data_IF_998940393899
#
_entry.id   IF_998940393899
#
_cell.length_a   1.000
_cell.length_b   1.000
_cell.length_c   1.000
_cell.angle_alpha   90.00
_cell.angle_beta   90.00
_cell.angle_gamma   90.00
#
_symmetry.space_group_name_H-M   'P 1'
#
loop_
_entity.id
_entity.type
_entity.pdbx_description
1 polymer ?
#
# COMPACT_ATOMS: atom_id res chain seq x y z
N UNK A 1 -45.97 -22.37 -0.10
CA UNK A 1 -46.49 -20.62 -0.42
C UNK A 1 -46.56 -20.09 -1.46
N UNK A 2 -48.37 -19.33 -1.28
CA UNK A 2 -48.44 -18.80 -3.02
C UNK A 2 -47.92 -17.36 -2.74
N UNK A 3 -47.05 -17.58 -3.76
CA UNK A 3 -46.12 -15.81 -3.88
C UNK A 3 -47.10 -14.79 -3.89
N UNK A 4 -47.15 -13.76 -3.48
CA UNK A 4 -47.47 -12.78 -3.75
C UNK A 4 -47.92 -11.78 -5.35
N UNK A 5 -48.82 -11.39 -5.65
CA UNK A 5 -49.28 -10.97 -7.27
C UNK A 5 -48.28 -10.55 -7.50
N UNK A 6 -47.38 -10.05 -8.23
CA UNK A 6 -46.34 -9.32 -8.74
C UNK A 6 -47.07 -8.30 -9.83
N UNK A 7 -47.52 -7.10 -9.49
CA UNK A 7 -48.24 -6.34 -10.13
C UNK A 7 -47.27 -6.11 -11.67
N UNK A 8 -46.15 -5.80 -11.73
CA UNK A 8 -45.79 -5.44 -13.50
C UNK A 8 -46.08 -6.74 -13.72
N UNK A 9 -46.36 -8.14 -13.94
CA UNK A 9 -46.51 -9.58 -14.63
C UNK A 9 -48.09 -9.24 -14.67
N UNK A 10 -48.94 -9.37 -13.97
CA UNK A 10 -50.56 -9.61 -13.96
C UNK A 10 -51.47 -9.02 -15.45
N UNK A 11 -50.69 -7.87 -15.90
CA UNK A 11 -51.62 -7.79 -17.16
C UNK A 11 -51.05 -8.14 -18.60
N UNK A 12 -50.04 -9.40 -18.46
CA UNK A 12 -49.64 -10.11 -19.57
C UNK A 12 -50.05 -11.56 -19.80
N UNK A 13 -50.74 -11.68 -20.61
CA UNK A 13 -51.41 -13.33 -20.74
C UNK A 13 -50.97 -14.48 -20.76
N UNK A 14 -50.60 -15.34 -20.03
CA UNK A 14 -50.34 -16.37 -19.94
C UNK A 14 -49.16 -16.38 -19.17
N UNK A 15 -48.95 -15.82 -18.07
CA UNK A 15 -47.81 -16.18 -17.05
C UNK A 15 -48.63 -17.10 -15.91
N UNK A 16 -47.11 -18.03 -16.19
CA UNK A 16 -46.80 -19.25 -15.33
C UNK A 16 -47.21 -19.02 -13.65
N UNK A 17 -48.40 -19.47 -13.14
CA UNK A 17 -48.33 -19.26 -11.32
C UNK A 17 -48.13 -20.58 -10.80
N UNK A 18 -47.35 -21.65 -11.68
CA UNK A 18 -46.58 -22.29 -11.02
C UNK A 18 -45.35 -21.95 -9.92
N UNK A 19 -44.70 -23.06 -8.87
CA UNK A 19 -43.80 -22.57 -7.88
C UNK A 19 -43.04 -22.61 -9.03
N UNK A 20 -42.43 -21.65 -8.66
CA UNK A 20 -40.41 -20.49 -9.08
C UNK A 20 -39.31 -21.91 -9.44
N UNK A 21 -39.42 -22.32 -8.06
CA UNK A 21 -38.33 -23.46 -7.70
C UNK A 21 -38.65 -25.41 -7.74
N UNK A 22 -38.60 -25.73 -8.66
CA UNK A 22 -39.11 -27.33 -8.76
C UNK A 22 -37.38 -27.72 -8.33
N UNK A 23 -37.08 -27.81 -6.76
CA UNK A 23 -35.86 -28.54 -6.59
C UNK A 23 -36.34 -29.80 -5.63
N UNK A 24 -35.19 -30.87 -5.91
CA UNK A 24 -35.16 -31.97 -4.71
C UNK A 24 -34.96 -31.54 -3.60
N UNK A 25 -36.27 -32.10 -2.72
CA UNK A 25 -35.82 -31.70 -0.81
C UNK A 25 -34.26 -31.73 -0.48
N UNK A 26 -34.13 -30.78 -0.30
CA UNK A 26 -32.71 -30.60 0.77
C UNK A 26 -32.49 -32.30 1.49
N UNK A 27 -31.90 -32.63 1.07
CA UNK A 27 -31.32 -33.59 1.62
C UNK A 27 -30.34 -33.09 2.70
N UNK A 28 -30.55 -33.70 3.92
CA UNK A 28 -29.82 -33.49 5.05
C UNK A 28 -28.46 -34.11 4.72
N UNK A 29 -27.47 -33.09 4.91
CA UNK A 29 -26.19 -33.44 4.55
C UNK A 29 -25.22 -33.63 5.98
N UNK A 30 -25.94 -33.69 6.74
CA UNK A 30 -25.71 -33.91 8.53
C UNK A 30 -26.34 -35.48 8.36
N UNK A 31 -26.87 -35.94 7.97
CA UNK A 31 -27.49 -37.38 8.17
C UNK A 31 -27.07 -38.50 6.95
N UNK A 32 -25.84 -38.75 6.98
CA UNK A 32 -25.36 -39.86 6.62
C UNK A 32 -25.52 -39.74 5.15
N UNK A 33 -24.57 -40.01 4.03
CA UNK A 33 -23.87 -40.17 3.29
C UNK A 33 -22.83 -41.15 3.26
N UNK A 34 -22.75 -42.41 3.67
CA UNK A 34 -21.27 -43.02 3.58
C UNK A 34 -20.03 -42.11 2.46
N UNK A 35 -19.30 -41.60 3.09
CA UNK A 35 -18.07 -41.12 2.79
C UNK A 35 -17.47 -42.08 1.48
N UNK A 36 -18.19 -41.71 -0.04
CA UNK A 36 -17.52 -41.72 -1.29
C UNK A 36 -15.98 -41.50 -1.22
N UNK A 37 -14.75 -42.81 -1.32
CA UNK A 37 -13.81 -41.99 -1.22
C UNK A 37 -13.05 -41.94 -2.39
N UNK A 38 -13.01 -40.23 -2.56
CA UNK A 38 -12.53 -40.00 -3.60
C UNK A 38 -12.44 -38.36 -3.39
N UNK A 39 -12.41 -37.89 -2.36
CA UNK A 39 -12.69 -36.67 -1.59
C UNK A 39 -10.99 -36.83 -1.12
N UNK A 40 -10.07 -35.86 -1.98
CA UNK A 40 -8.51 -35.61 -0.95
C UNK A 40 -8.87 -34.99 0.16
N UNK A 41 -8.53 -35.63 1.18
CA UNK A 41 -9.04 -34.46 2.53
C UNK A 41 -7.81 -33.69 2.33
N UNK A 42 -8.54 -32.14 2.72
CA UNK A 42 -7.95 -31.55 2.70
C UNK A 42 -7.61 -31.33 4.34
N UNK A 43 -5.77 -30.82 4.28
CA UNK A 43 -4.99 -31.23 5.47
C UNK A 43 -5.46 -31.25 6.92
N UNK A 44 -6.37 -32.10 7.62
CA UNK A 44 -6.69 -31.58 8.99
C UNK A 44 -4.88 -32.00 9.79
N UNK A 45 -4.84 -31.03 10.47
CA UNK A 45 -3.80 -30.65 11.01
C UNK A 45 -3.33 -31.46 12.17
N UNK A 46 -3.45 -32.94 12.20
CA UNK A 46 -3.17 -33.58 13.40
C UNK A 46 -3.35 -35.35 13.01
N UNK A 47 -1.81 -35.63 12.18
CA UNK A 47 -1.58 -36.68 11.92
C UNK A 47 -0.06 -36.78 11.99
N UNK A 48 0.52 -36.10 13.34
CA UNK A 48 2.27 -36.31 13.80
C UNK A 48 2.81 -37.63 13.78
N UNK A 49 2.72 -38.78 12.96
CA UNK A 49 3.54 -39.91 13.37
C UNK A 49 4.89 -39.66 12.53
N UNK A 50 5.25 -38.87 13.19
CA UNK A 50 6.85 -37.91 13.02
C UNK A 50 7.86 -39.36 13.70
N UNK A 51 7.20 -40.32 14.03
CA UNK A 51 8.62 -41.42 13.80
C UNK A 51 8.87 -41.99 12.77
N UNK A 52 7.99 -41.92 11.69
CA UNK A 52 7.88 -42.76 10.60
C UNK A 52 8.88 -41.83 9.51
N UNK A 53 9.13 -40.32 8.85
CA UNK A 53 10.48 -40.31 8.26
C UNK A 53 11.69 -39.17 8.91
N UNK A 54 12.23 -39.92 8.07
CA UNK A 54 14.03 -39.37 8.21
C UNK A 54 14.36 -37.68 7.81
N UNK A 55 12.99 -36.52 8.39
CA UNK A 55 12.65 -35.54 8.15
C UNK A 55 12.55 -34.99 9.49
N UNK A 56 13.20 -33.72 10.20
CA UNK A 56 12.91 -33.69 11.32
C UNK A 56 11.92 -31.71 11.26
N UNK A 57 10.85 -32.04 11.29
CA UNK A 57 9.92 -30.87 11.11
C UNK A 57 10.12 -30.52 12.10
N UNK A 58 11.35 -29.54 12.12
CA UNK A 58 11.22 -27.83 13.45
C UNK A 58 9.80 -27.17 13.15
N UNK A 59 9.65 -26.90 14.11
CA UNK A 59 7.80 -25.32 14.42
C UNK A 59 9.25 -24.54 14.14
N UNK A 60 8.95 -23.64 13.38
CA UNK A 60 9.77 -22.17 12.73
C UNK A 60 9.35 -20.79 13.60
N UNK A 61 9.92 -20.67 15.03
CA UNK A 61 9.40 -19.99 15.71
C UNK A 61 10.42 -18.55 15.29
N UNK A 62 9.25 -17.58 14.70
CA UNK A 62 9.71 -16.51 14.00
C UNK A 62 10.38 -15.38 15.12
N UNK A 63 9.90 -15.74 16.24
CA UNK A 63 10.33 -14.91 17.16
C UNK A 63 11.93 -14.76 17.68
N UNK A 64 11.61 -16.43 18.11
CA UNK A 64 13.03 -16.73 18.63
C UNK A 64 13.99 -16.49 17.53
N UNK A 65 13.90 -16.69 15.94
CA UNK A 65 14.82 -16.79 15.13
C UNK A 65 14.99 -14.92 15.13
N UNK A 66 13.84 -14.03 15.19
CA UNK A 66 14.49 -13.13 14.96
C UNK A 66 15.05 -12.07 16.39
N UNK A 67 15.36 -12.92 17.47
CA UNK A 67 15.86 -12.23 18.56
C UNK A 67 17.26 -13.23 18.17
N UNK A 68 17.81 -14.20 18.02
CA UNK A 68 18.86 -14.67 17.39
C UNK A 68 19.86 -13.98 16.18
N UNK A 69 18.55 -13.27 15.25
CA UNK A 69 19.41 -12.25 13.86
C UNK A 69 19.52 -10.79 14.35
N UNK A 70 18.85 -10.46 15.32
CA UNK A 70 18.56 -9.01 15.82
C UNK A 70 19.67 -8.49 16.21
N UNK A 71 20.94 -9.16 17.02
CA UNK A 71 22.40 -8.12 16.89
C UNK A 71 23.09 -8.65 15.52
N UNK A 72 23.53 -9.60 14.95
CA UNK A 72 23.95 -9.80 13.59
C UNK A 72 23.73 -8.61 12.65
N UNK A 73 24.83 -7.61 12.53
CA UNK A 73 24.24 -6.26 11.13
C UNK A 73 25.40 -7.16 10.70
N UNK A 74 25.10 -7.56 9.43
CA UNK A 74 26.46 -7.70 8.03
C UNK A 74 26.88 -6.26 7.32
N UNK A 75 27.84 -6.03 7.37
CA UNK A 75 27.92 -4.96 6.32
C UNK A 75 28.42 -5.69 4.46
N UNK A 76 27.78 -4.83 3.68
CA UNK A 76 28.06 -5.43 2.69
C UNK A 76 28.70 -4.27 1.88
N UNK A 77 29.37 -3.43 2.49
CA UNK A 77 29.74 -2.26 1.42
C UNK A 77 31.69 -2.64 1.01
N UNK A 78 31.95 -3.38 -0.69
CA UNK A 78 32.63 -3.73 -0.80
C UNK A 78 32.97 -5.16 -0.97
N UNK A 79 31.58 -6.22 -0.79
CA UNK A 79 31.67 -7.41 -1.33
C UNK A 79 31.34 -7.26 -2.89
N UNK A 80 32.64 -7.90 -4.03
CA UNK A 80 32.68 -8.37 -4.98
C UNK A 80 31.60 -9.57 -5.39
N UNK A 81 31.07 -9.44 -6.18
CA UNK A 81 30.41 -10.88 -6.64
C UNK A 81 31.03 -10.89 -8.01
N UNK A 82 31.58 -10.42 -8.47
CA UNK A 82 32.23 -11.02 -9.80
C UNK A 82 33.19 -11.80 -9.06
N UNK A 83 32.92 -13.09 -10.21
CA UNK A 83 33.21 -14.50 -9.88
C UNK A 83 35.36 -14.28 -10.11
N UNK A 84 35.82 -13.36 -9.18
CA UNK A 84 37.18 -13.00 -9.69
C UNK A 84 37.93 -13.10 -8.85
N UNK A 85 38.26 -14.28 -9.01
CA UNK A 85 38.46 -15.40 -7.43
C UNK A 85 40.40 -14.63 -6.76
N UNK A 86 40.89 -13.73 -7.32
CA UNK A 86 41.85 -13.43 -6.93
C UNK A 86 41.92 -12.48 -5.82
N UNK A 87 40.88 -12.01 -5.71
CA UNK A 87 40.99 -11.52 -3.86
C UNK A 87 39.29 -11.04 -3.40
N UNK A 88 39.28 -12.50 -2.64
CA UNK A 88 37.98 -12.45 -2.16
C UNK A 88 37.49 -11.58 -1.23
N UNK A 89 36.91 -10.55 -1.17
CA UNK A 89 36.26 -9.74 0.01
C UNK A 89 35.24 -10.44 0.42
N UNK A 90 34.80 -10.96 1.70
CA UNK A 90 33.73 -11.85 1.94
C UNK A 90 33.04 -10.77 2.49
N UNK A 91 31.73 -11.02 2.74
CA UNK A 91 30.92 -9.86 3.60
C UNK A 91 31.74 -10.30 5.32
N UNK A 92 31.68 -9.39 5.87
CA UNK A 92 32.26 -9.39 7.47
C UNK A 92 30.66 -8.78 8.48
N UNK A 93 30.53 -10.09 9.05
CA UNK A 93 29.77 -10.11 10.17
C UNK A 93 30.05 -9.52 11.47
N UNK A 94 29.56 -8.43 11.80
CA UNK A 94 30.32 -7.66 12.97
C UNK A 94 29.08 -8.01 14.26
N UNK A 95 29.44 -8.94 15.31
CA UNK A 95 28.65 -8.82 16.14
C UNK A 95 29.03 -7.85 17.38
N UNK A 96 28.48 -6.63 17.93
CA UNK A 96 29.26 -6.35 18.98
C UNK A 96 28.99 -6.67 20.15
N UNK A 97 29.19 -7.92 20.45
CA UNK A 97 29.16 -8.11 21.69
C UNK A 97 29.48 -9.54 22.10
N UNK A 98 31.41 -9.98 22.29
CA UNK A 98 31.85 -10.40 22.35
C UNK A 98 33.52 -10.47 22.92
N UNK A 99 33.41 -9.42 23.80
CA UNK A 99 34.73 -9.34 24.59
C UNK A 99 34.96 -9.89 25.72
N UNK A 100 35.10 -11.32 25.53
CA UNK A 100 35.75 -12.33 26.51
C UNK A 100 37.18 -12.15 26.39
N UNK A 101 38.18 -11.55 27.11
CA UNK A 101 39.44 -11.90 27.69
C UNK A 101 40.81 -12.45 26.85
N UNK A 102 41.23 -11.83 26.88
CA UNK A 102 42.85 -12.50 26.85
C UNK A 102 43.45 -11.60 25.51
N UNK A 103 44.49 -10.95 25.54
CA UNK A 103 45.19 -10.86 24.01
C UNK A 103 45.35 -9.94 23.36
N UNK A 104 45.00 -8.43 23.89
CA UNK A 104 45.47 -7.52 22.89
C UNK A 104 47.24 -7.77 22.48
N UNK A 105 47.49 -8.86 21.71
CA UNK A 105 49.11 -8.18 20.85
C UNK A 105 48.29 -8.69 19.08
N UNK A 106 48.63 -7.00 18.84
CA UNK A 106 48.10 -6.53 17.62
C UNK A 106 47.56 -5.12 17.99
N UNK A 107 49.05 -4.33 17.61
CA UNK A 107 49.74 -2.89 17.44
C UNK A 107 48.45 -2.62 16.63
N UNK A 108 47.16 -1.89 16.80
CA UNK A 108 46.39 -1.65 15.96
C UNK A 108 46.37 0.20 15.54
N UNK A 109 47.66 0.71 15.20
CA UNK A 109 48.04 1.58 14.91
C UNK A 109 48.44 1.77 13.28
N UNK A 110 47.23 1.03 12.53
CA UNK A 110 47.45 1.31 11.31
C UNK A 110 46.12 1.56 10.43
N UNK A 111 44.99 2.01 11.53
CA UNK A 111 43.84 2.42 10.58
C UNK A 111 43.77 4.48 10.73
N UNK A 112 45.01 4.91 10.34
CA UNK A 112 44.46 5.83 9.34
C UNK A 112 45.64 5.44 8.07
N UNK A 113 44.63 5.57 6.93
CA UNK A 113 45.19 6.03 5.61
C UNK A 113 45.51 7.52 5.40
N UNK A 114 46.31 7.74 5.52
CA UNK A 114 46.52 9.17 5.26
C UNK A 114 46.48 9.38 4.15
N UNK A 115 45.29 10.99 4.68
CA UNK A 115 44.45 11.90 3.30
C UNK A 115 45.45 12.05 2.28
N UNK A 116 44.97 12.30 1.10
CA UNK A 116 46.14 12.56 -0.40
C UNK A 116 46.53 13.76 0.27
N UNK A 117 46.06 15.35 0.86
CA UNK A 117 46.97 16.19 1.19
C UNK A 117 48.14 15.81 1.95
N UNK A 118 47.87 14.83 3.18
CA UNK A 118 49.17 14.72 4.11
C UNK A 118 50.05 13.93 3.57
N UNK A 119 49.77 12.69 2.84
CA UNK A 119 50.26 11.74 1.99
C UNK A 119 51.44 12.55 0.72
N UNK A 120 51.00 13.87 0.05
CA UNK A 120 51.61 14.70 -0.68
C UNK A 120 52.55 15.55 0.19
N UNK A 121 52.08 15.84 1.33
CA UNK A 121 53.21 16.55 2.01
C UNK A 121 54.37 15.85 2.66
N UNK A 122 53.74 14.95 2.49
CA UNK A 122 55.07 13.74 3.12
C UNK A 122 56.18 13.40 2.32
N UNK A 123 55.57 13.56 0.56
CA UNK A 123 56.51 13.24 -0.43
C UNK A 123 57.20 14.13 -0.89
N UNK A 124 56.79 15.41 -0.65
CA UNK A 124 57.76 16.83 -0.36
C UNK A 124 58.72 16.64 0.46
N UNK A 125 58.59 16.76 2.02
CA UNK A 125 59.63 15.99 2.61
C UNK A 125 60.92 15.49 2.09
N UNK A 126 59.94 14.04 2.19
CA UNK A 126 60.97 12.81 1.41
C UNK A 126 61.79 13.41 0.29
N UNK A 127 61.20 14.54 -0.87
CA UNK A 127 62.03 14.61 -1.89
C UNK A 127 63.03 15.43 -1.61
N UNK A 128 62.57 16.70 -0.56
CA UNK A 128 63.40 17.53 -0.25
C UNK A 128 64.65 16.98 1.00
N UNK A 129 64.61 15.90 1.44
CA UNK A 129 65.25 15.45 1.56
C UNK A 129 66.20 14.64 0.90
N UNK A 130 65.90 13.97 -0.10
CA UNK A 130 66.74 13.35 -0.78
C UNK A 130 67.61 14.45 -1.86
N UNK A 131 66.61 15.35 -1.97
CA UNK A 131 67.76 16.45 -2.46
C UNK A 131 69.17 17.20 -2.02
N UNK A 132 68.88 17.03 -0.40
CA UNK A 132 69.85 17.52 0.75
C UNK A 132 71.11 16.27 0.42
N UNK A 133 70.36 15.14 0.55
CA UNK A 133 71.33 13.93 0.65
C UNK A 133 71.97 14.33 -0.69
N UNK A 134 71.24 14.37 -1.63
CA UNK A 134 72.10 14.32 -3.28
C UNK A 134 73.25 15.82 -3.38
N UNK A 135 73.06 16.75 -2.61
CA UNK A 135 73.74 17.92 -2.88
C UNK A 135 75.02 17.58 -1.89
N UNK A 136 74.91 16.87 -0.79
CA UNK A 136 75.81 16.15 0.57
C UNK A 136 76.66 15.10 -0.36
N UNK A 137 76.30 13.71 -0.86
CA UNK A 137 76.97 13.13 -1.79
C UNK A 137 77.76 13.97 -3.18
N UNK A 138 77.16 15.00 -3.87
CA UNK A 138 77.93 15.66 -4.55
C UNK A 138 79.02 16.21 -3.78
N UNK A 139 79.14 16.95 -3.21
CA UNK A 139 80.13 17.40 -2.05
C UNK A 139 80.90 17.07 -1.05
N UNK A 140 80.81 15.14 -0.61
CA UNK A 140 82.00 14.87 -0.96
C UNK A 140 82.19 13.87 -1.02
N UNK A 141 81.85 13.72 -2.45
CA UNK A 141 83.07 13.56 -3.76
C UNK A 141 82.78 12.09 -3.89
N UNK A 142 81.62 11.17 -3.63
CA UNK A 142 81.76 9.63 -4.10
C UNK A 142 80.99 9.41 -5.14
N UNK A 143 82.38 9.06 -5.97
CA UNK A 143 81.94 8.73 -7.31
C UNK A 143 81.77 7.22 -7.50
N UNK A 144 80.63 6.71 -6.77
CA UNK A 144 79.91 5.46 -7.09
C UNK A 144 78.94 6.19 -8.18
N UNK A 145 79.33 5.50 -9.46
CA UNK A 145 78.52 5.61 -10.79
C UNK A 145 77.04 4.80 -10.62
N UNK A 146 76.04 5.38 -10.19
CA UNK A 146 74.78 5.02 -10.36
C UNK A 146 74.41 5.62 -12.07
N UNK A 147 74.30 4.26 -12.55
CA UNK A 147 73.96 4.52 -13.98
C UNK A 147 72.41 4.52 -14.39
N UNK A 148 72.07 5.45 -13.25
CA UNK A 148 70.63 5.55 -13.70
C UNK A 148 70.92 7.03 -14.39
N UNK A 149 69.92 7.84 -15.81
CA UNK A 149 69.90 8.97 -16.21
C UNK A 149 69.65 10.36 -14.98
N UNK A 150 70.69 10.93 -15.11
CA UNK A 150 70.84 12.18 -13.86
C UNK A 150 69.91 12.28 -13.30
N UNK A 151 70.04 11.56 -11.67
CA UNK A 151 69.22 11.60 -10.72
C UNK A 151 68.33 13.24 -10.53
N UNK A 152 69.09 13.93 -10.63
CA UNK A 152 68.67 15.49 -10.52
C UNK A 152 67.41 16.06 -11.91
N UNK A 153 67.77 15.53 -13.14
CA UNK A 153 66.61 15.18 -13.90
C UNK A 153 65.50 14.84 -13.55
N UNK A 154 65.56 13.14 -13.22
CA UNK A 154 64.58 12.18 -12.60
C UNK A 154 63.76 13.43 -11.31
N UNK A 155 64.34 14.24 -10.29
CA UNK A 155 64.10 14.67 -9.07
C UNK A 155 63.01 15.83 -9.54
N UNK A 156 63.89 16.86 -10.84
CA UNK A 156 63.66 17.96 -11.54
C UNK A 156 61.65 17.84 -11.72
N UNK A 157 62.53 16.97 -12.29
CA UNK A 157 60.59 15.95 -13.26
C UNK A 157 59.38 15.87 -12.09
N UNK A 158 59.38 15.41 -10.95
CA UNK A 158 58.90 14.48 -10.13
C UNK A 158 58.27 15.71 -9.26
N UNK A 159 59.49 16.96 -9.01
CA UNK A 159 59.22 18.58 -8.15
C UNK A 159 58.05 19.06 -9.28
N UNK A 160 59.08 19.31 -10.47
CA UNK A 160 57.61 19.72 -11.68
C UNK A 160 56.16 19.34 -11.42
N UNK A 161 56.10 17.58 -11.46
CA UNK A 161 54.91 17.66 -11.45
C UNK A 161 53.86 17.30 -10.30
N UNK A 162 54.76 17.42 -9.31
CA UNK A 162 53.94 17.65 -7.58
C UNK A 162 53.42 19.01 -7.68
N UNK A 163 54.40 20.41 -7.96
CA UNK A 163 53.74 21.73 -8.12
C UNK A 163 53.10 21.32 -9.04
N UNK A 164 52.92 20.72 -10.46
CA UNK A 164 51.42 21.11 -11.27
C UNK A 164 50.38 20.49 -10.72
N UNK A 165 50.37 19.68 -9.89
CA UNK A 165 49.36 18.73 -9.38
C UNK A 165 49.26 19.91 -8.41
N UNK A 166 49.90 20.20 -7.64
CA UNK A 166 49.41 21.56 -6.29
C UNK A 166 48.93 22.43 -6.96
N UNK A 167 49.40 22.84 -8.23
CA UNK A 167 48.88 24.43 -8.92
C UNK A 167 47.58 23.77 -9.69
N UNK A 168 47.50 22.57 -10.02
CA UNK A 168 45.95 22.19 -10.62
C UNK A 168 44.88 22.17 -9.48
N UNK A 169 45.19 22.33 -8.37
CA UNK A 169 44.38 22.64 -7.06
C UNK A 169 44.36 23.60 -6.86
N UNK A 170 45.08 24.48 -6.34
CA UNK A 170 45.29 26.12 -6.51
C UNK A 170 44.85 27.08 -7.74
N UNK A 171 45.24 26.82 -8.99
CA UNK A 171 44.84 27.59 -10.07
C UNK A 171 43.40 26.77 -10.66
N UNK A 172 42.35 27.71 -10.53
CA UNK A 172 41.06 26.91 -10.67
C UNK A 172 41.15 26.83 -12.31
N UNK A 173 41.49 25.23 -12.76
CA UNK A 173 40.61 25.16 -13.68
C UNK A 173 38.83 25.10 -13.34
N UNK A 174 38.32 25.57 -14.46
CA UNK A 174 36.35 25.40 -14.39
C UNK A 174 35.96 23.99 -14.61
N UNK A 175 36.01 23.36 -13.51
CA UNK A 175 35.57 21.84 -12.89
C UNK A 175 34.01 22.70 -13.26
N UNK A 176 33.31 21.16 -13.22
CA UNK A 176 31.89 21.56 -13.20
C UNK A 176 31.88 21.76 -11.40
N UNK A 177 32.54 20.77 -10.62
CA UNK A 177 32.34 21.01 -9.65
C UNK A 177 32.07 22.59 -8.41
N UNK A 178 32.85 22.98 -8.47
CA UNK A 178 32.39 24.91 -8.52
C UNK A 178 31.91 25.51 -8.75
N UNK A 179 31.17 24.80 -10.09
CA UNK A 179 29.73 25.69 -11.00
C UNK A 179 28.37 24.93 -9.96
N UNK A 180 28.77 23.77 -9.55
CA UNK A 180 27.83 23.03 -9.33
C UNK A 180 27.43 23.44 -7.66
N UNK A 181 28.57 24.08 -7.19
CA UNK A 181 28.45 24.58 -5.80
C UNK A 181 28.22 26.04 -6.14
N UNK A 182 28.68 26.60 -7.10
CA UNK A 182 28.10 28.14 -7.12
C UNK A 182 26.17 28.62 -7.39
N UNK A 183 25.84 27.14 -7.99
CA UNK A 183 24.66 26.96 -8.41
C UNK A 183 23.83 26.68 -6.85
N UNK A 184 23.96 25.94 -6.20
CA UNK A 184 23.64 25.46 -5.02
C UNK A 184 23.34 26.28 -3.67
N UNK A 185 24.76 27.16 -4.06
CA UNK A 185 24.57 28.20 -3.14
C UNK A 185 23.54 29.68 -3.54
N UNK A 186 23.55 29.90 -4.86
CA UNK A 186 22.36 30.52 -5.28
C UNK A 186 20.91 30.04 -5.30
N UNK A 187 20.72 28.52 -5.25
CA UNK A 187 19.72 28.04 -4.79
C UNK A 187 18.94 28.16 -3.63
N UNK A 188 20.37 28.22 -2.29
CA UNK A 188 19.97 28.09 -0.73
C UNK A 188 20.36 29.54 -0.61
N UNK A 189 19.95 30.59 -1.21
CA UNK A 189 20.49 31.98 -0.95
C UNK A 189 19.08 32.54 -1.89
N UNK A 190 17.84 31.99 -2.30
CA UNK A 190 16.72 32.02 -2.90
C UNK A 190 15.89 32.77 -1.70
N UNK A 191 15.38 33.26 -1.77
CA UNK A 191 14.15 33.32 -0.92
C UNK A 191 13.36 33.10 -2.07
N UNK A 192 12.14 32.05 -1.19
CA UNK A 192 10.91 31.52 -1.78
C UNK A 192 10.03 32.72 -2.02
N UNK A 193 9.70 33.17 -3.10
CA UNK A 193 8.81 33.67 -3.27
C UNK A 193 7.34 34.00 -2.34
N UNK A 194 7.11 35.12 -1.52
CA UNK A 194 6.21 35.15 -0.42
C UNK A 194 5.05 35.15 -1.17
N UNK A 195 4.01 34.64 -0.88
CA UNK A 195 2.78 33.76 -1.20
C UNK A 195 2.08 34.83 -1.70
N UNK A 196 1.21 34.52 -2.80
CA UNK A 196 0.84 36.09 -3.68
C UNK A 196 -0.26 36.50 -2.78
N UNK A 197 -0.59 37.60 -2.90
CA UNK A 197 -1.82 38.31 -1.88
C UNK A 197 -2.85 38.29 -2.92
N UNK A 198 -3.02 37.48 -4.37
CA UNK A 198 -4.32 37.05 -4.71
C UNK A 198 -4.38 35.26 -4.65
N UNK A 199 -3.61 34.52 -4.36
CA UNK A 199 -2.95 33.40 -3.56
C UNK A 199 -3.74 32.81 -2.34
N UNK A 200 -3.38 33.79 -1.65
CA UNK A 200 -3.58 33.56 -0.37
C UNK A 200 -5.40 33.97 -0.04
N UNK A 201 -5.85 34.93 -0.65
CA UNK A 201 -7.01 35.19 -0.49
C UNK A 201 -8.36 34.26 -1.51
N UNK A 202 -7.76 33.58 -2.04
CA UNK A 202 -8.18 32.62 -3.03
C UNK A 202 -7.92 30.95 -1.74
N UNK A 203 -7.00 31.01 -1.11
CA UNK A 203 -6.81 30.02 -0.11
C UNK A 203 -8.03 30.45 0.91
N UNK A 204 -8.03 31.30 1.75
CA UNK A 204 -8.79 31.65 2.53
C UNK A 204 -10.58 31.71 2.14
N UNK A 205 -10.73 31.53 1.04
CA UNK A 205 -11.81 31.65 0.95
C UNK A 205 -12.60 29.94 0.04
N UNK A 206 -11.48 28.96 0.00
CA UNK A 206 -11.84 27.24 -0.14
C UNK A 206 -12.01 26.74 1.20
N UNK A 207 -13.05 25.92 0.78
CA UNK A 207 -12.85 25.00 2.02
C UNK A 207 -11.46 24.12 2.29
N UNK A 208 -11.22 24.05 3.10
CA UNK A 208 -9.70 23.54 3.38
C UNK A 208 -9.47 22.17 2.83
N UNK A 209 -8.38 22.21 1.80
CA UNK A 209 -8.42 21.06 1.01
C UNK A 209 -7.33 19.74 1.85
N UNK A 210 -7.75 18.87 1.74
CA UNK A 210 -6.95 17.59 2.70
C UNK A 210 -5.46 18.00 2.59
N UNK A 211 -4.57 18.16 3.36
CA UNK A 211 -3.28 18.01 3.56
C UNK A 211 -2.41 19.42 4.43
N UNK A 212 -3.35 20.46 5.10
CA UNK A 212 -2.20 21.39 5.80
C UNK A 212 -1.84 20.95 6.80
N UNK A 213 -0.46 20.63 7.03
CA UNK A 213 -0.16 20.35 8.31
C UNK A 213 -1.00 20.00 9.79
N UNK A 214 -1.69 21.58 10.00
CA UNK A 214 -2.70 20.90 10.95
C UNK A 214 -3.76 19.41 11.47
N UNK A 215 -4.21 19.36 9.71
CA UNK A 215 -4.99 18.31 9.56
C UNK A 215 -3.57 16.99 9.93
N UNK A 216 -2.16 17.23 8.98
CA UNK A 216 -1.77 15.76 9.62
C UNK A 216 -1.49 15.76 11.13
N UNK A 217 -1.25 16.42 11.88
CA UNK A 217 -1.48 15.87 13.39
C UNK A 217 -2.16 16.02 13.91
N UNK A 218 -3.07 16.42 13.23
CA UNK A 218 -5.13 15.69 13.56
C UNK A 218 -5.48 14.41 13.11
N UNK A 219 -4.69 13.48 11.78
CA UNK A 219 -5.14 12.29 11.08
C UNK A 219 -4.17 11.56 11.41
N UNK A 220 -2.47 11.96 12.40
CA UNK A 220 -1.63 11.17 12.81
C UNK A 220 -2.24 10.89 14.44
N UNK A 221 -3.37 11.93 15.25
CA UNK A 221 -4.03 11.95 16.08
C UNK A 221 -4.83 10.35 15.87
N UNK A 222 -5.94 10.61 14.64
CA UNK A 222 -7.04 9.77 14.41
C UNK A 222 -6.63 8.33 13.71
N UNK A 223 -5.76 8.41 13.40
CA UNK A 223 -4.60 7.06 13.00
C UNK A 223 -4.01 6.69 14.60
N UNK A 224 -3.88 7.10 15.23
CA UNK A 224 -3.05 6.62 16.02
C UNK A 224 -3.62 5.95 17.37
N UNK A 225 -4.85 6.73 17.26
CA UNK A 225 -6.73 6.18 17.85
C UNK A 225 -7.09 5.28 17.21
N UNK A 226 -6.96 4.82 16.02
CA UNK A 226 -7.90 3.89 15.26
C UNK A 226 -6.72 2.48 15.55
N UNK A 227 -5.53 2.80 15.13
CA UNK A 227 -4.96 1.98 15.89
C UNK A 227 -4.54 1.38 17.20
N UNK A 228 -5.20 2.51 18.09
CA UNK A 228 -4.90 2.13 19.47
C UNK A 228 -6.41 1.41 19.65
N UNK A 229 -7.54 1.49 19.11
CA UNK A 229 -8.77 0.52 18.70
C UNK A 229 -8.61 -0.74 18.52
N UNK A 230 -7.71 -0.72 17.05
CA UNK A 230 -7.38 -2.09 16.79
C UNK A 230 -7.04 -2.90 17.23
N UNK A 231 -5.62 -2.49 18.24
CA UNK A 231 -5.03 -3.45 19.14
C UNK A 231 -5.77 -3.90 20.10
N UNK A 232 -7.06 -2.83 20.72
CA UNK A 232 -7.82 -3.45 21.59
C UNK A 232 -8.83 -4.34 21.72
N UNK A 233 -9.77 -4.56 19.93
CA UNK A 233 -10.12 -5.09 19.45
C UNK A 233 -9.36 -6.60 18.99
N UNK A 234 -8.30 -6.76 18.58
CA UNK A 234 -7.18 -7.82 18.55
C UNK A 234 -6.72 -8.41 19.48
N UNK A 235 -7.05 -7.62 21.10
CA UNK A 235 -6.80 -8.26 22.15
C UNK A 235 -8.60 -8.42 22.70
N UNK A 236 -9.37 -8.13 22.59
CA UNK A 236 -10.76 -9.08 22.67
C UNK A 236 -10.89 -9.86 21.76
N UNK A 237 -10.83 -10.04 20.46
CA UNK A 237 -10.74 -11.30 19.31
C UNK A 237 -9.64 -12.52 20.03
N UNK A 238 -8.42 -12.11 20.31
CA UNK A 238 -7.24 -13.07 20.80
C UNK A 238 -7.98 -13.57 22.44
N UNK A 239 -8.54 -12.84 23.18
CA UNK A 239 -9.28 -13.15 24.45
C UNK A 239 -10.56 -14.08 23.85
N UNK A 240 -11.48 -13.54 23.11
CA UNK A 240 -12.63 -14.49 22.76
C UNK A 240 -12.32 -15.83 22.09
N UNK A 241 -10.90 -15.86 21.65
CA UNK A 241 -10.64 -16.75 20.26
C UNK A 241 -11.01 -17.00 18.81
N UNK A 242 -11.37 -15.61 18.71
CA UNK A 242 -11.94 -15.24 16.96
C UNK A 242 -10.86 -14.87 16.29
N UNK A 243 -10.13 -16.35 15.68
CA UNK A 243 -9.06 -16.62 14.92
C UNK A 243 -9.61 -16.55 13.57
N UNK A 244 -9.32 -16.22 12.31
CA UNK A 244 -9.33 -16.56 11.19
C UNK A 244 -10.37 -17.34 10.70
N UNK A 245 -10.30 -18.72 11.48
CA UNK A 245 -10.73 -20.02 11.14
C UNK A 245 -12.01 -19.89 12.36
N UNK A 246 -12.30 -19.28 12.97
CA UNK A 246 -13.76 -19.29 13.71
C UNK A 246 -14.58 -17.34 13.74
N UNK A 247 -14.39 -17.18 12.77
CA UNK A 247 -15.09 -15.86 12.32
C UNK A 247 -15.90 -16.57 11.72
N UNK A 248 -16.99 -15.98 12.54
CA UNK A 248 -18.80 -16.37 12.02
C UNK A 248 -18.97 -16.29 10.76
N UNK A 249 -18.61 -15.09 9.86
CA UNK A 249 -18.82 -15.11 8.39
C UNK A 249 -17.62 -16.14 7.54
N UNK A 250 -16.41 -16.45 7.98
CA UNK A 250 -15.73 -17.45 7.36
C UNK A 250 -15.49 -19.01 7.39
N UNK A 251 -16.34 -19.42 8.22
CA UNK A 251 -16.42 -20.64 8.76
C UNK A 251 -17.93 -21.27 8.73
N UNK A 252 -18.18 -21.96 8.02
CA UNK A 252 -19.83 -23.04 7.95
C UNK A 252 -20.24 -23.30 9.78
N UNK A 253 -19.01 -23.56 10.51
CA UNK A 253 -19.42 -23.52 12.02
C UNK A 253 -19.38 -22.01 12.47
N UNK A 254 -20.67 -21.45 12.58
CA UNK A 254 -20.88 -20.22 13.38
C UNK A 254 -20.08 -20.55 14.72
N UNK A 255 -19.26 -19.62 15.22
CA UNK A 255 -19.38 -19.59 16.80
C UNK A 255 -20.55 -19.85 17.55
N UNK A 256 -20.82 -20.43 18.88
CA UNK A 256 -21.85 -20.58 19.61
C UNK A 256 -21.90 -18.89 20.26
N UNK A 257 -22.72 -18.65 20.29
CA UNK A 257 -23.42 -17.38 21.14
C UNK A 257 -22.20 -17.50 22.69
N UNK A 258 -21.87 -16.64 22.72
CA UNK A 258 -20.58 -16.81 24.37
C UNK A 258 -21.36 -16.88 24.78
N UNK A 259 -22.48 -16.07 25.04
CA UNK A 259 -23.29 -15.63 25.71
C UNK A 259 -24.26 -16.44 26.56
N UNK A 260 -25.09 -17.90 25.58
CA UNK A 260 -25.87 -18.52 25.33
C UNK A 260 -24.85 -20.00 26.13
N UNK A 261 -23.46 -20.26 25.54
CA UNK A 261 -23.21 -20.99 26.23
C UNK A 261 -22.78 -20.78 27.27
N UNK A 262 -22.34 -19.75 27.82
CA UNK A 262 -22.26 -19.19 29.39
C UNK A 262 -23.19 -19.60 30.01
N UNK A 263 -24.38 -19.64 29.50
CA UNK A 263 -25.22 -19.22 30.61
C UNK A 263 -26.38 -20.22 30.57
N UNK A 264 -25.39 -21.66 29.73
CA UNK A 264 -25.81 -23.38 29.87
C UNK A 264 -24.95 -24.14 30.42
N UNK A 265 -23.77 -23.17 30.49
CA UNK A 265 -22.84 -23.88 31.66
C UNK A 265 -23.59 -23.07 33.20
N UNK A 266 -23.42 -21.97 33.17
CA UNK A 266 -24.51 -21.44 34.76
C UNK A 266 -25.40 -22.04 35.10
N UNK A 267 -26.37 -22.64 33.69
CA UNK A 267 -27.35 -23.71 34.43
C UNK A 267 -27.02 -24.71 34.82
N UNK A 268 -25.79 -25.23 34.09
CA UNK A 268 -25.62 -26.25 34.34
C UNK A 268 -24.63 -26.60 35.51
N UNK A 269 -24.09 -25.87 36.23
CA UNK A 269 -22.90 -25.24 37.25
C UNK A 269 -24.12 -25.43 38.38
N UNK A 270 -25.44 -24.29 38.06
CA UNK A 270 -26.51 -24.23 39.00
C UNK A 270 -27.07 -25.55 39.07
N UNK A 271 -26.97 -26.35 38.38
CA UNK A 271 -27.73 -27.81 38.20
C UNK A 271 -26.52 -29.05 39.10
N UNK A 272 -25.53 -28.84 38.81
CA UNK A 272 -24.50 -29.44 39.70
C UNK A 272 -24.81 -29.17 41.18
N UNK A 273 -24.48 -27.94 41.29
CA UNK A 273 -25.07 -27.06 42.52
C UNK A 273 -26.22 -27.87 43.50
N UNK A 274 -27.26 -27.57 42.73
CA UNK A 274 -28.85 -27.93 43.48
C UNK A 274 -28.73 -29.60 43.30
N UNK A 275 -28.05 -30.87 42.63
CA UNK A 275 -28.04 -31.97 42.76
C UNK A 275 -26.94 -32.41 44.08
N UNK A 276 -26.02 -31.48 43.99
CA UNK A 276 -25.12 -31.81 45.43
C UNK A 276 -25.49 -31.50 46.64
N UNK A 277 -27.13 -30.76 46.82
CA UNK A 277 -27.85 -30.07 47.60
C UNK A 277 -28.76 -31.07 47.89
N UNK A 278 -29.03 -32.13 47.30
CA UNK A 278 -30.67 -33.35 46.96
C UNK A 278 -31.76 -31.91 46.78
N UNK A 279 -31.92 -31.19 46.71
CA UNK A 279 -33.19 -30.47 46.25
C UNK A 279 -33.68 -30.53 45.05
N UNK A 280 -32.83 -30.68 43.76
CA UNK A 280 -33.27 -31.59 42.27
C UNK A 280 -34.34 -32.40 42.66
N UNK A 281 -34.20 -33.61 43.37
CA UNK A 281 -35.11 -34.93 43.54
C UNK A 281 -36.37 -34.21 43.92
N UNK A 282 -36.55 -33.26 45.11
CA UNK A 282 -37.76 -32.64 45.50
C UNK A 282 -37.87 -31.72 44.61
N UNK A 283 -37.76 -31.31 43.63
CA UNK A 283 -38.13 -30.12 42.69
C UNK A 283 -38.66 -30.81 41.41
N UNK A 284 -38.12 -31.68 41.15
CA UNK A 284 -38.53 -32.57 40.34
C UNK A 284 -39.79 -33.76 40.18
N UNK A 285 -39.79 -34.30 41.64
CA UNK A 285 -41.19 -34.25 41.87
C UNK A 285 -42.27 -33.48 42.11
N UNK A 286 -41.61 -32.44 42.81
CA UNK A 286 -42.98 -31.00 42.91
C UNK A 286 -42.94 -31.07 41.35
N UNK A 287 -42.59 -30.38 40.39
CA UNK A 287 -42.62 -30.15 38.95
C UNK A 287 -43.20 -31.36 38.43
N UNK A 288 -43.37 -32.52 38.55
CA UNK A 288 -43.73 -33.61 37.75
C UNK A 288 -45.27 -33.62 38.45
N UNK A 289 -45.44 -33.58 40.14
CA UNK A 289 -46.92 -32.68 40.46
C UNK A 289 -47.56 -31.82 40.14
N UNK A 290 -46.99 -31.09 39.58
CA UNK A 290 -47.38 -29.37 38.99
C UNK A 290 -47.96 -29.89 37.56
N UNK A 291 -47.12 -30.97 36.71
CA UNK A 291 -48.08 -31.30 35.30
C UNK A 291 -48.95 -31.74 35.78
N UNK A 292 -49.16 -33.43 36.69
CA UNK A 292 -50.13 -33.85 36.57
C UNK A 292 -51.24 -32.91 36.77
N UNK A 293 -51.29 -32.08 37.97
CA UNK A 293 -52.03 -31.38 38.11
C UNK A 293 -52.40 -30.18 37.05
N UNK A 294 -51.72 -29.85 36.72
CA UNK A 294 -52.02 -29.15 35.08
C UNK A 294 -52.47 -29.79 34.13
N UNK A 295 -52.38 -30.79 33.80
CA UNK A 295 -53.12 -31.81 33.06
C UNK A 295 -54.44 -32.06 33.16
N UNK A 296 -54.72 -32.68 34.69
CA UNK A 296 -56.02 -32.61 35.29
C UNK A 296 -56.85 -31.53 34.97
N UNK A 297 -55.92 -30.59 35.25
CA UNK A 297 -56.73 -28.66 35.12
C UNK A 297 -57.60 -28.25 33.57
N UNK A 298 -56.27 -29.07 32.96
CA UNK A 298 -56.37 -28.91 31.26
C UNK A 298 -58.07 -30.03 31.08
N UNK A 299 -57.67 -30.94 31.14
CA UNK A 299 -59.02 -32.00 30.88
C UNK A 299 -60.02 -32.08 31.47
N UNK A 300 -60.13 -30.93 32.76
CA UNK A 300 -61.54 -30.58 33.51
C UNK A 300 -62.04 -28.96 32.45
N UNK A 301 -60.63 -28.52 32.20
CA UNK A 301 -61.10 -26.97 31.38
C UNK A 301 -61.65 -27.24 30.17
N UNK A 302 -61.38 -28.38 29.24
CA UNK A 302 -61.25 -28.62 27.97
C UNK A 302 -62.83 -29.86 28.22
N UNK A 303 -63.26 -30.33 29.09
CA UNK A 303 -64.70 -31.46 29.25
C UNK A 303 -65.22 -30.01 30.09
N UNK A 304 -64.99 -28.80 30.79
CA UNK A 304 -66.03 -27.94 30.90
C UNK A 304 -65.83 -27.05 29.43
N UNK A 305 -65.20 -26.92 28.41
CA UNK A 305 -65.34 -26.21 27.13
C UNK A 305 -66.46 -27.25 25.99
N UNK A 306 -65.87 -28.48 26.12
CA UNK A 306 -67.29 -29.13 26.07
C UNK A 306 -68.66 -29.39 26.39
N UNK A 307 -68.64 -29.30 27.59
CA UNK A 307 -69.69 -29.26 28.41
C UNK A 307 -70.40 -27.94 28.05
N UNK A 308 -69.74 -26.48 28.13
CA UNK A 308 -70.67 -25.13 28.29
C UNK A 308 -70.59 -24.74 26.03
N UNK A 309 -70.66 -26.34 25.72
CA UNK A 309 -71.31 -25.50 24.13
C UNK A 309 -72.49 -25.88 23.72
N UNK A 310 -73.36 -25.92 24.68
CA UNK A 310 -75.23 -26.11 25.02
C UNK A 310 -75.03 -24.92 25.55
N UNK A 311 -74.35 -23.80 25.96
CA UNK A 311 -75.63 -22.39 26.25
C UNK A 311 -74.47 -21.12 26.41
N UNK A 312 -73.77 -21.00 25.21
CA UNK A 312 -73.68 -19.46 24.79
C UNK A 312 -72.87 -19.00 23.67
N UNK A 313 -73.40 -18.28 22.67
CA UNK A 313 -73.48 -18.08 21.73
C UNK A 313 -72.98 -16.14 21.62
N UNK A 314 -71.79 -16.23 22.22
CA UNK A 314 -70.92 -14.67 21.88
C UNK A 314 -69.75 -14.89 22.63
N UNK A 315 -68.89 -15.73 22.57
CA UNK A 315 -67.92 -15.68 22.98
C UNK A 315 -66.77 -16.50 21.74
N UNK A 316 -66.77 -15.63 21.29
CA UNK A 316 -64.99 -15.62 20.29
C UNK A 316 -64.67 -17.51 19.66
N UNK A 317 -64.97 -17.94 19.19
CA UNK A 317 -64.50 -19.36 18.74
C UNK A 317 -63.41 -18.73 17.49
N UNK A 318 -62.14 -18.62 17.94
CA UNK A 318 -61.07 -18.32 17.77
C UNK A 318 -60.78 -18.91 16.06
N UNK A 319 -61.71 -17.79 15.14
CA UNK A 319 -61.98 -18.01 14.16
C UNK A 319 -60.30 -19.22 13.46
N UNK A 320 -60.71 -20.02 12.75
CA UNK A 320 -59.40 -21.08 12.54
C UNK A 320 -58.62 -20.11 11.21
N UNK A 321 -58.94 -18.92 10.66
CA UNK A 321 -58.02 -17.79 9.94
C UNK A 321 -57.56 -16.95 10.74
N UNK A 322 -58.02 -16.76 12.37
CA UNK A 322 -57.45 -15.47 12.74
C UNK A 322 -56.28 -16.39 13.38
N UNK A 323 -56.40 -17.86 12.92
CA UNK A 323 -55.21 -18.58 14.20
C UNK A 323 -53.93 -18.97 13.07
N UNK A 324 -54.22 -19.19 11.99
CA UNK A 324 -53.44 -19.33 10.76
C UNK A 324 -53.25 -18.17 10.20
N UNK A 325 -53.67 -16.83 10.37
CA UNK A 325 -52.89 -15.58 10.23
C UNK A 325 -51.60 -15.25 11.96
N UNK A 326 -52.39 -15.60 12.50
CA UNK A 326 -51.67 -15.68 13.85
C UNK A 326 -50.50 -16.51 13.67
N UNK A 327 -50.38 -17.73 13.13
CA UNK A 327 -49.51 -18.90 13.07
C UNK A 327 -48.34 -18.84 11.89
N UNK A 328 -49.14 -17.83 10.95
CA UNK A 328 -48.04 -17.43 10.25
C UNK A 328 -47.61 -15.98 10.40
N UNK A 329 -47.82 -15.19 11.10
CA UNK A 329 -47.16 -14.45 11.69
C UNK A 329 -45.92 -14.64 12.76
N UNK A 330 -46.10 -15.26 13.53
CA UNK A 330 -45.45 -16.40 14.53
C UNK A 330 -44.55 -16.61 13.63
N UNK A 331 -44.91 -17.48 12.48
CA UNK A 331 -43.58 -18.18 11.41
C UNK A 331 -42.57 -16.98 10.82
N UNK A 332 -43.02 -15.76 11.01
CA UNK A 332 -42.25 -14.36 10.25
C UNK A 332 -41.39 -13.52 11.26
N UNK A 333 -41.79 -13.53 12.43
CA UNK A 333 -41.09 -13.02 13.63
C UNK A 333 -40.22 -13.43 13.82
N UNK A 334 -39.73 -14.80 13.78
CA UNK A 334 -38.02 -15.64 13.93
C UNK A 334 -36.91 -15.06 12.66
N UNK A 335 -37.65 -14.53 11.81
CA UNK A 335 -37.18 -13.89 10.36
C UNK A 335 -36.58 -12.33 10.99
N UNK A 336 -37.66 -11.37 11.31
CA UNK A 336 -37.66 -10.33 12.13
C UNK A 336 -36.59 -10.31 13.14
N UNK A 337 -36.68 -11.03 14.00
CA UNK A 337 -36.09 -11.30 15.09
C UNK A 337 -34.45 -10.98 15.11
N UNK A 338 -34.07 -11.87 13.60
CA UNK A 338 -32.85 -12.23 13.48
C UNK A 338 -32.65 -10.72 12.59
N UNK A 339 -33.34 -10.27 12.12
CA UNK A 339 -32.83 -9.01 10.78
C UNK A 339 -32.77 -7.49 11.76
N UNK A 340 -33.86 -7.27 12.83
CA UNK A 340 -33.92 -6.45 13.63
C UNK A 340 -32.38 -5.91 14.44
N UNK A 341 -32.14 -6.95 15.11
CA UNK A 341 -30.63 -6.14 15.39
C UNK A 341 -29.63 -5.99 14.59
N UNK A 342 -29.45 -6.29 13.46
CA UNK A 342 -28.82 -6.28 12.47
C UNK A 342 -28.84 -4.92 11.76
N UNK A 343 -30.52 -4.20 11.35
CA UNK A 343 -30.40 -3.08 11.13
C UNK A 343 -29.96 -1.94 11.67
N UNK A 344 -29.75 -1.86 13.13
CA UNK A 344 -28.85 -0.27 13.21
C UNK A 344 -27.49 -0.49 12.76
N UNK A 345 -26.84 -1.28 12.69
CA UNK A 345 -25.45 -1.60 12.59
C UNK A 345 -25.35 -1.35 10.70
N UNK A 346 -26.27 -1.91 9.90
CA UNK A 346 -26.57 -1.79 8.65
C UNK A 346 -27.08 0.02 8.51
N UNK A 347 -27.52 0.87 9.11
CA UNK A 347 -27.88 2.10 9.20
C UNK A 347 -26.14 3.08 9.20
N UNK A 348 -25.52 2.49 10.51
CA UNK A 348 -24.33 3.33 10.71
C UNK A 348 -23.81 2.75 9.60
N UNK A 349 -23.36 1.87 8.95
CA UNK A 349 -22.63 1.27 7.57
C UNK A 349 -23.04 2.27 6.53
N UNK A 350 -24.28 2.53 6.44
CA UNK A 350 -24.88 3.46 5.09
C UNK A 350 -24.28 5.13 5.34
N UNK A 351 -24.61 4.94 6.99
CA UNK A 351 -23.85 6.38 7.24
C UNK A 351 -22.44 6.92 7.30
N UNK A 352 -21.63 5.95 7.71
CA UNK A 352 -20.22 6.05 7.06
C UNK A 352 -19.95 6.20 5.29
N UNK A 353 -20.27 5.46 4.82
CA UNK A 353 -20.28 4.76 3.60
C UNK A 353 -21.40 6.07 3.07
N UNK A 354 -22.52 6.78 3.14
CA UNK A 354 -22.97 7.71 2.68
C UNK A 354 -22.08 8.97 2.29
N UNK A 355 -21.08 9.38 3.03
CA UNK A 355 -20.15 10.16 2.72
C UNK A 355 -18.99 9.85 1.54
N UNK A 356 -18.42 8.40 1.46
CA UNK A 356 -17.98 7.81 0.11
C UNK A 356 -18.97 7.93 -1.22
N UNK A 357 -20.05 7.76 -1.00
CA UNK A 357 -21.16 7.87 -2.10
C UNK A 357 -21.28 8.95 -2.38
N UNK A 358 -21.25 10.18 -1.75
CA UNK A 358 -21.29 11.67 -1.55
C UNK A 358 -20.19 12.15 -2.91
N UNK A 359 -18.95 12.02 -2.12
CA UNK A 359 -17.80 11.52 -2.54
C UNK A 359 -17.68 10.90 -4.74
N UNK A 360 -17.77 9.76 -4.56
CA UNK A 360 -18.22 9.27 -5.78
C UNK A 360 -19.11 9.83 -6.46
N UNK A 361 -20.39 10.45 -6.09
CA UNK A 361 -20.94 11.12 -6.91
C UNK A 361 -20.12 12.66 -7.68
N UNK A 362 -19.79 13.27 -6.44
CA UNK A 362 -19.16 14.67 -6.66
C UNK A 362 -18.10 14.15 -7.95
N UNK A 363 -17.31 13.23 -7.32
CA UNK A 363 -15.85 12.76 -8.73
C UNK A 363 -16.72 12.18 -10.41
N UNK A 364 -17.96 12.03 -10.35
CA UNK A 364 -18.54 11.68 -11.32
C UNK A 364 -18.92 13.09 -11.91
N UNK A 365 -19.28 14.12 -11.12
CA UNK A 365 -19.93 15.18 -11.82
C UNK A 365 -18.52 16.02 -12.59
N UNK A 366 -17.61 15.75 -11.78
CA UNK A 366 -16.10 16.45 -11.47
C UNK A 366 -15.17 15.65 -13.05
N UNK A 367 -15.66 14.45 -13.34
CA UNK A 367 -15.16 13.65 -14.64
C UNK A 367 -16.03 13.69 -15.68
N UNK A 368 -17.07 14.23 -15.32
CA UNK A 368 -17.99 14.25 -16.41
C UNK A 368 -17.87 16.00 -16.89
N UNK A 369 -17.65 16.55 -15.66
CA UNK A 369 -17.17 18.15 -16.73
C UNK A 369 -15.44 18.00 -17.49
N UNK A 370 -14.42 17.03 -16.47
CA UNK A 370 -13.53 17.13 -17.55
C UNK A 370 -13.49 16.28 -18.87
N UNK A 371 -14.42 15.37 -19.28
CA UNK A 371 -14.63 15.18 -20.16
C UNK A 371 -15.06 16.01 -21.43
N UNK A 372 -15.88 17.17 -20.70
CA UNK A 372 -16.53 17.87 -21.53
C UNK A 372 -15.97 19.03 -21.92
N UNK A 373 -14.92 19.37 -21.05
CA UNK A 373 -13.64 19.99 -21.22
C UNK A 373 -12.81 19.45 -22.09
N UNK A 374 -12.53 18.30 -21.72
CA UNK A 374 -11.52 17.78 -22.83
C UNK A 374 -11.84 17.84 -24.82
N UNK A 375 -13.41 17.29 -24.82
CA UNK A 375 -13.81 17.64 -26.33
C UNK A 375 -13.91 18.75 -26.43
N UNK A 376 -14.23 20.03 -25.64
CA UNK A 376 -14.05 21.60 -26.40
C UNK A 376 -12.44 21.80 -26.80
N UNK A 377 -11.75 20.96 -26.10
CA UNK A 377 -10.15 21.70 -26.39
C UNK A 377 -9.91 21.16 -27.61
N UNK A 378 -10.02 19.60 -27.38
CA UNK A 378 -10.08 18.62 -29.07
C UNK A 378 -10.38 19.49 -30.28
N UNK A 379 -12.11 19.94 -30.09
CA UNK A 379 -12.28 21.04 -31.28
C UNK A 379 -11.65 22.08 -31.47
N UNK A 380 -11.13 23.14 -30.22
CA UNK A 380 -10.43 23.85 -30.03
C UNK A 380 -8.84 23.63 -31.26
N UNK A 381 -8.20 22.24 -30.83
CA UNK A 381 -6.83 21.90 -31.60
C UNK A 381 -7.45 21.36 -32.82
N UNK A 382 -8.58 21.01 -33.03
CA UNK A 382 -9.16 20.93 -34.21
C UNK A 382 -9.19 22.16 -35.42
N UNK A 383 -9.51 23.28 -34.77
CA UNK A 383 -9.90 24.39 -35.40
C UNK A 383 -8.18 25.36 -35.55
N UNK A 384 -7.41 25.58 -34.91
CA UNK A 384 -6.04 26.02 -34.80
C UNK A 384 -5.48 25.09 -36.06
N UNK A 385 -5.34 23.94 -35.88
CA UNK A 385 -4.82 23.17 -36.75
C UNK A 385 -5.48 23.57 -38.37
N UNK A 386 -6.45 23.32 -38.65
CA UNK A 386 -7.38 24.24 -39.65
C UNK A 386 -6.68 25.75 -39.79
N UNK A 387 -6.87 26.63 -38.86
CA UNK A 387 -5.82 28.09 -38.99
C UNK A 387 -4.89 27.72 -39.75
N UNK A 388 -3.82 26.51 -39.08
CA UNK A 388 -2.46 27.00 -39.16
C UNK A 388 -2.42 26.28 -40.69
N UNK A 389 -3.23 25.21 -41.31
CA UNK A 389 -2.99 24.55 -42.91
C UNK A 389 -3.05 26.01 -43.31
N UNK A 390 -4.26 26.93 -43.51
CA UNK A 390 -4.83 27.94 -43.78
C UNK A 390 -3.21 29.11 -44.08
N UNK A 391 -2.98 29.11 -42.98
CA UNK A 391 -1.56 30.06 -42.74
C UNK A 391 -0.58 29.48 -43.33
N UNK A 392 -0.09 28.17 -43.07
CA UNK A 392 0.88 27.59 -44.08
C UNK A 392 0.68 27.64 -45.76
N UNK A 393 -0.37 27.56 -46.22
CA UNK A 393 -1.11 27.80 -47.11
C UNK A 393 -1.02 29.09 -47.87
N UNK A 394 -0.92 29.92 -46.88
CA UNK A 394 -0.75 31.63 -47.61
C UNK A 394 0.80 32.12 -47.36
N UNK A 395 1.30 31.44 -46.15
CA UNK A 395 2.90 31.12 -46.36
C UNK A 395 3.56 31.23 -47.54
N UNK A 396 3.39 29.41 -47.89
CA UNK A 396 3.36 29.21 -49.50
C UNK A 396 3.56 29.74 -50.58
N UNK A 397 2.12 30.41 -50.59
CA UNK A 397 1.40 31.53 -51.48
C UNK A 397 2.27 33.08 -51.60
N UNK A 398 2.60 33.71 -50.24
CA UNK A 398 3.22 34.44 -50.43
C UNK A 398 5.67 34.37 -50.63
N UNK A 399 5.73 32.96 -49.99
CA UNK A 399 7.14 32.39 -50.45
C UNK A 399 6.63 32.02 -52.07
N UNK A 400 5.79 31.73 -52.60
CA UNK A 400 5.44 31.86 -53.87
C UNK A 400 5.92 33.30 -54.87
N UNK A 401 5.29 33.80 -54.38
CA UNK A 401 5.05 35.19 -54.87
C UNK A 401 6.45 36.02 -54.57
N UNK A 402 6.53 36.17 -53.72
CA UNK A 402 8.61 36.40 -52.96
C UNK A 402 9.35 36.41 -53.93
N UNK A 403 9.43 34.69 -54.15
CA UNK A 403 10.26 33.98 -55.57
C UNK A 403 9.88 34.95 -56.84
N UNK A 404 9.01 34.61 -56.94
CA UNK A 404 8.51 35.61 -58.41
C UNK A 404 8.96 36.84 -58.37
N UNK A 405 8.53 37.30 -57.48
CA UNK A 405 9.19 39.11 -57.13
C UNK A 405 11.15 39.09 -57.44
N UNK A 406 11.60 37.98 -56.21
CA UNK A 406 12.86 38.06 -56.79
C UNK A 406 13.80 37.49 -58.03
N UNK A 407 12.58 36.62 -58.60
CA UNK A 407 13.41 36.55 -60.20
C UNK A 407 12.84 37.71 -61.16
N UNK A 408 12.11 38.80 -60.45
CA UNK A 408 11.83 39.61 -61.69
C UNK A 408 13.20 40.84 -61.58
N UNK A 409 13.10 41.18 -59.56
CA UNK A 409 14.13 41.77 -59.58
C UNK A 409 15.24 41.20 -60.11
N UNK A 410 15.74 40.26 -60.22
CA UNK A 410 17.18 39.41 -60.38
C UNK A 410 17.48 39.96 -62.17
N UNK A 411 16.22 39.43 -62.69
CA UNK A 411 16.60 39.71 -64.31
C UNK A 411 16.23 41.39 -64.64
N UNK A 412 15.85 41.69 -63.45
CA UNK A 412 15.88 43.44 -63.76
C UNK A 412 17.04 43.95 -63.46
N UNK A 413 17.93 43.38 -62.81
CA UNK A 413 19.17 43.58 -61.91
C UNK A 413 20.53 43.02 -63.29
N UNK A 414 19.94 42.02 -63.87
CA UNK A 414 20.80 41.37 -64.78
C UNK A 414 20.39 42.80 -66.40
N UNK A 415 19.39 42.94 -66.07
CA UNK A 415 19.55 43.52 -67.35
C UNK A 415 20.00 44.98 -67.17
N UNK A 416 20.24 45.40 -65.90
CA UNK A 416 20.67 46.77 -65.42
C UNK A 416 22.18 46.52 -65.77
N UNK A 417 23.09 45.40 -65.38
CA UNK A 417 24.34 44.64 -65.13
C UNK A 417 24.87 44.83 -67.01
N UNK A 418 23.70 43.76 -67.45
CA UNK A 418 24.07 44.20 -69.36
C UNK A 418 24.89 45.34 -69.86
N UNK A 419 23.12 46.06 -69.41
CA UNK A 419 23.56 48.33 -69.91
C UNK A 419 24.91 48.02 -69.37
N UNK A 420 24.93 48.39 -67.95
CA UNK A 420 26.43 48.45 -67.53
C UNK A 420 27.74 47.90 -68.06
N UNK A 421 27.76 46.60 -68.58
CA UNK A 421 28.93 46.62 -69.30
C UNK A 421 28.84 46.61 -70.57
N UNK A 422 27.66 46.98 -71.65
CA UNK A 422 27.78 47.66 -72.59
C UNK A 422 28.49 48.83 -72.76
N UNK A 423 28.20 49.62 -71.96
CA UNK A 423 28.11 51.34 -71.98
C UNK A 423 29.59 51.01 -71.19
N UNK A 424 30.45 49.95 -70.65
CA UNK A 424 31.65 49.65 -69.97
C UNK A 424 32.34 49.56 -71.48
N UNK A 425 31.69 48.92 -72.35
CA UNK A 425 32.67 48.50 -73.69
C UNK A 425 32.48 49.46 -74.61
N UNK A 426 31.25 50.52 -74.71
CA UNK A 426 31.69 51.64 -75.66
C UNK A 426 32.64 52.81 -75.43
N UNK A 427 32.65 52.59 -74.02
CA UNK A 427 33.81 53.98 -73.35
C UNK A 427 35.20 52.86 -73.65
N UNK A 428 35.73 51.97 -74.04
CA UNK A 428 36.61 51.34 -74.27
C UNK A 428 37.34 51.25 -75.79
N UNK A 429 36.53 51.64 -76.37
CA UNK A 429 36.90 51.60 -78.05
C UNK A 429 37.21 53.13 -78.79
N UNK A 430 36.85 54.22 -77.53
CA UNK A 430 37.61 55.52 -78.04
C UNK A 430 38.82 55.73 -77.03
#
# INVERSE_FOLDING_TARGET
MAEGSRPKFDNLPGIDTAPDVYETPDLAEDVSTIQASTAVSESDGDDSDHERDGVHHQRFQTAQARSRFQPSRIDAHGVDFSDNVAQRQSYRTSTRGQRRRGEIIGDDSDEEKESFSRKLLRVKRELLELENEYESRMQSGDKTKIEERDAKEAMEFISDKVDIIYAMRRGGVRGVEPQLDRTIQKFNNYEPFGPSPRLTKAIANQPPLPGSQVQRNQLEWVLNQAAEFDKRITQLENNLGLNGNTMPEMSDKATFPVFTTLQKLELQLGLIGDASTNNMDVATQQIKKLIAEAEQLKEIRQDASRSDSSYSDDKSVANPEQEAKINALYGTLPSIDKLAPILPIVLERLRTLRLVHTSAWQADEVLSELERRQSQQEDEIKKWERQLEIVDGEMKACEKTMHKNMKVVGDDVKMLEDKLEKLLAEGRED
#
